data_IF_172932969939
#
_entry.id   IF_172932969939
#
_cell.length_a   1.000
_cell.length_b   1.000
_cell.length_c   1.000
_cell.angle_alpha   90.00
_cell.angle_beta   90.00
_cell.angle_gamma   90.00
#
_symmetry.space_group_name_H-M   'P 1'
#
loop_
_entity.id
_entity.type
_entity.pdbx_description
1 polymer ?
#
# COMPACT_ATOMS: atom_id res chain seq x y z
N UNK A 1 -1.60 -13.24 -11.77
CA UNK A 1 -2.03 -12.12 -11.34
C UNK A 1 -3.01 -11.43 -11.23
N UNK A 2 -3.90 -11.25 -12.54
CA UNK A 2 -5.56 -11.09 -12.30
C UNK A 2 -6.55 -11.80 -12.03
N UNK A 3 -6.58 -12.89 -12.44
CA UNK A 3 -7.41 -14.42 -11.84
C UNK A 3 -7.04 -14.28 -10.92
N UNK A 4 -5.81 -14.63 -10.00
CA UNK A 4 -6.00 -14.69 -8.25
C UNK A 4 -5.90 -13.58 -7.74
N UNK A 5 -5.70 -12.11 -8.08
CA UNK A 5 -6.52 -11.09 -7.44
C UNK A 5 -8.49 -10.93 -7.42
N UNK A 6 -8.86 -11.29 -8.45
CA UNK A 6 -10.19 -11.43 -8.60
C UNK A 6 -10.79 -12.45 -7.65
N UNK A 7 -9.66 -13.36 -8.12
CA UNK A 7 -10.35 -15.11 -6.71
C UNK A 7 -10.86 -14.15 -4.85
N UNK A 8 -9.66 -13.59 -5.00
CA UNK A 8 -8.98 -12.75 -3.53
C UNK A 8 -10.42 -11.79 -3.23
N UNK A 9 -10.24 -10.78 -4.38
CA UNK A 9 -11.79 -9.84 -4.14
C UNK A 9 -12.89 -10.54 -4.00
N UNK A 10 -13.03 -12.02 -4.94
CA UNK A 10 -14.98 -13.08 -4.24
C UNK A 10 -14.71 -13.37 -3.18
N UNK A 11 -13.42 -14.01 -2.42
CA UNK A 11 -13.10 -14.43 -1.20
C UNK A 11 -13.75 -12.95 -0.39
N UNK A 12 -13.23 -11.79 -0.10
CA UNK A 12 -13.49 -11.12 0.76
C UNK A 12 -15.01 -10.61 0.54
N UNK A 13 -15.56 -10.68 -0.72
CA UNK A 13 -16.76 -10.11 -0.92
C UNK A 13 -18.00 -11.23 -0.30
N UNK A 14 -17.54 -12.02 -0.55
CA UNK A 14 -17.78 -13.31 0.38
C UNK A 14 -18.56 -13.32 2.10
N UNK A 15 -17.11 -12.76 2.52
CA UNK A 15 -16.38 -12.82 4.01
C UNK A 15 -16.89 -11.26 4.74
N UNK A 16 -17.78 -10.76 4.17
CA UNK A 16 -18.14 -9.33 4.18
C UNK A 16 -18.79 -9.24 5.74
N UNK A 17 -19.67 -10.18 6.41
CA UNK A 17 -20.22 -10.25 7.33
C UNK A 17 -19.31 -11.22 8.77
N UNK A 18 -18.06 -11.79 8.10
CA UNK A 18 -17.40 -12.83 8.61
C UNK A 18 -15.75 -12.41 8.83
N UNK A 19 -14.79 -12.93 9.57
CA UNK A 19 -13.64 -12.13 9.97
C UNK A 19 -12.88 -13.03 8.82
N UNK A 20 -12.08 -12.83 8.14
CA UNK A 20 -10.99 -12.87 6.94
C UNK A 20 -10.60 -14.23 7.72
N UNK A 21 -10.49 -15.27 7.00
CA UNK A 21 -9.63 -16.30 7.26
C UNK A 21 -8.46 -16.07 6.59
N UNK A 22 -7.09 -15.33 7.57
CA UNK A 22 -5.95 -15.32 7.07
C UNK A 22 -5.25 -16.00 5.96
N UNK A 23 -5.28 -17.41 6.79
CA UNK A 23 -4.68 -18.57 6.02
C UNK A 23 -5.18 -19.28 4.41
N UNK A 24 -6.41 -19.31 4.01
CA UNK A 24 -7.35 -19.05 2.91
C UNK A 24 -6.79 -18.04 2.03
N UNK A 25 -6.79 -16.61 3.12
CA UNK A 25 -6.47 -15.23 1.69
C UNK A 25 -4.67 -15.49 1.77
N UNK A 26 -4.38 -15.97 1.98
CA UNK A 26 -2.86 -16.01 1.78
C UNK A 26 -2.73 -16.80 0.80
N UNK A 27 -3.21 -18.20 0.55
CA UNK A 27 -3.50 -19.40 -0.60
C UNK A 27 -3.92 -18.60 -2.00
N UNK A 28 -4.89 -17.81 -1.96
CA UNK A 28 -5.81 -17.32 -2.82
C UNK A 28 -4.79 -16.29 -3.76
N UNK A 29 -4.26 -15.11 -3.03
CA UNK A 29 -3.56 -14.22 -3.11
C UNK A 29 -2.20 -14.36 -3.45
N UNK A 30 -2.04 -15.08 -2.89
CA UNK A 30 -0.46 -15.60 -2.56
C UNK A 30 1.03 -14.37 -1.76
N UNK A 31 0.17 -13.67 -0.99
CA UNK A 31 0.40 -12.54 -0.59
C UNK A 31 -0.27 -12.10 1.13
N UNK A 32 0.60 -11.33 2.14
CA UNK A 32 0.13 -11.31 3.23
C UNK A 32 -0.75 -10.81 3.04
N UNK A 33 -1.95 -10.30 3.91
CA UNK A 33 -2.96 -9.27 4.05
C UNK A 33 -2.80 -8.12 3.68
N UNK A 34 -1.49 -7.72 4.85
CA UNK A 34 -0.53 -6.22 4.81
C UNK A 34 -0.33 -5.90 3.78
N UNK A 35 0.38 -6.56 2.59
CA UNK A 35 0.85 -6.47 1.12
C UNK A 35 -0.11 -6.57 0.55
N UNK A 36 -0.75 -6.93 0.21
CA UNK A 36 -2.03 -7.39 -0.68
C UNK A 36 -3.02 -5.77 -0.06
N UNK A 37 -3.03 -5.33 0.60
CA UNK A 37 -3.83 -4.30 0.99
C UNK A 37 -2.77 -2.64 0.78
N UNK A 38 -1.81 -3.00 0.72
CA UNK A 38 -0.83 -2.20 0.17
C UNK A 38 -1.09 -2.28 -1.83
N UNK A 39 -0.92 -3.20 -2.35
CA UNK A 39 -1.07 -3.47 -3.57
C UNK A 39 -2.41 -3.47 -3.85
N UNK A 40 -3.15 -3.32 -3.05
CA UNK A 40 -4.93 -2.67 -3.95
C UNK A 40 -5.08 -1.77 -3.69
N UNK A 41 -4.60 -0.79 -2.63
CA UNK A 41 -4.74 0.67 -2.37
C UNK A 41 -4.07 1.37 -3.52
N UNK A 42 -2.71 1.29 -3.73
CA UNK A 42 -1.97 1.82 -5.39
C UNK A 42 -2.67 0.97 -6.55
N UNK A 43 -4.09 0.23 -7.03
CA UNK A 43 -4.89 -0.52 -7.96
C UNK A 43 -5.83 0.70 -7.90
N UNK A 44 -6.28 0.24 -6.69
CA UNK A 44 -7.69 0.71 -6.63
C UNK A 44 -8.06 2.61 -6.82
N UNK A 45 -6.54 2.87 -6.06
CA UNK A 45 -6.87 4.59 -5.53
C UNK A 45 -7.71 4.52 -3.86
N UNK A 46 -7.95 3.72 -3.33
CA UNK A 46 -8.50 3.34 -2.04
C UNK A 46 -7.92 2.53 -1.21
N UNK A 47 -8.39 2.96 -0.25
CA UNK A 47 -7.52 1.25 1.08
C UNK A 47 -8.30 0.04 1.23
N UNK A 48 -7.90 -1.23 1.08
CA UNK A 48 -8.85 -2.02 1.27
C UNK A 48 -10.04 -1.97 1.95
N UNK A 49 -9.25 -1.41 3.84
CA UNK A 49 -10.42 -1.60 4.60
C UNK A 49 -11.77 -0.46 4.38
N UNK A 50 -11.19 0.84 3.43
CA UNK A 50 -12.00 1.56 2.96
C UNK A 50 -13.69 0.61 2.30
N UNK A 51 -12.81 0.42 1.30
CA UNK A 51 -13.81 -0.62 -0.10
C UNK A 51 -14.60 -1.66 0.94
N UNK A 52 -14.10 -2.62 1.87
CA UNK A 52 -14.77 -3.08 2.41
C UNK A 52 -15.73 -2.62 2.67
N UNK A 53 -15.69 -1.47 3.87
CA UNK A 53 -16.42 -0.79 4.63
C UNK A 53 -17.77 -0.18 3.65
N UNK A 54 -17.04 0.43 2.35
CA UNK A 54 -18.02 0.63 1.42
C UNK A 54 -19.06 -0.24 0.66
N UNK A 55 -18.98 -1.92 0.57
CA UNK A 55 -19.33 -2.91 0.36
C UNK A 55 -20.20 -3.22 1.07
N UNK A 56 -20.09 -3.19 2.41
CA UNK A 56 -21.07 -4.12 4.05
C UNK A 56 -22.16 -2.78 3.66
N UNK A 57 -21.74 -1.50 3.78
CA UNK A 57 -23.18 -0.63 3.64
C UNK A 57 -23.67 -0.86 2.64
N UNK A 58 -22.89 -1.08 1.69
CA UNK A 58 -23.71 -1.14 0.09
C UNK A 58 -24.75 -2.63 0.13
N UNK A 59 -24.40 -3.50 1.16
CA UNK A 59 -25.49 -4.77 1.39
C UNK A 59 -26.31 -4.65 1.85
N UNK A 60 -25.74 -3.72 2.99
CA UNK A 60 -26.75 -3.37 3.98
C UNK A 60 -28.40 -2.91 3.73
N UNK A 61 -28.35 -2.30 2.32
CA UNK A 61 -29.33 -1.90 1.51
C UNK A 61 -30.51 -2.59 1.41
N UNK A 62 -30.26 -3.69 1.04
CA UNK A 62 -30.34 -5.23 0.45
C UNK A 62 -31.28 -5.66 1.97
N UNK A 63 -30.76 -5.91 3.07
CA UNK A 63 -31.43 -6.42 4.17
C UNK A 63 -32.01 -5.39 4.97
N UNK A 64 -32.31 -3.95 4.61
CA UNK A 64 -32.90 -3.07 5.18
C UNK A 64 -34.24 -2.69 4.48
N UNK A 65 -33.90 -3.30 3.20
CA UNK A 65 -35.38 -2.97 1.87
C UNK A 65 -36.43 -4.08 2.16
N UNK A 66 -35.61 -5.64 2.14
CA UNK A 66 -35.48 -6.77 1.93
C UNK A 66 -36.19 -8.03 2.82
N UNK A 67 -35.88 -6.91 4.30
CA UNK A 67 -36.26 -7.87 5.35
C UNK A 67 -37.09 -6.44 6.31
N UNK A 68 -37.79 -6.91 7.87
CA UNK A 68 -38.02 -6.15 8.67
C UNK A 68 -36.90 -6.64 10.21
N UNK A 69 -35.86 -7.19 9.61
CA UNK A 69 -35.17 -7.01 11.16
C UNK A 69 -34.57 -5.80 11.72
N UNK A 70 -33.79 -5.46 12.46
CA UNK A 70 -33.65 -4.42 13.40
C UNK A 70 -32.65 -3.92 12.70
N UNK A 71 -32.53 -2.26 12.86
CA UNK A 71 -31.54 -1.82 12.07
C UNK A 71 -30.13 -2.49 13.22
N UNK A 72 -30.55 -1.92 14.44
CA UNK A 72 -29.19 -3.15 15.19
C UNK A 72 -28.66 -4.63 15.10
N UNK A 73 -29.88 -4.97 14.62
CA UNK A 73 -29.13 -6.58 13.98
C UNK A 73 -28.36 -6.83 12.53
N UNK A 74 -28.60 -5.89 11.57
CA UNK A 74 -28.46 -5.73 10.35
C UNK A 74 -27.08 -4.93 11.08
N UNK A 75 -26.90 -3.41 11.83
CA UNK A 75 -25.48 -3.25 12.16
C UNK A 75 -24.20 -4.44 13.08
N UNK A 76 -24.79 -5.29 13.61
CA UNK A 76 -23.95 -6.43 13.95
C UNK A 76 -23.48 -7.11 12.97
N UNK A 77 -24.30 -7.40 11.79
CA UNK A 77 -23.92 -8.38 11.24
C UNK A 77 -22.73 -7.68 9.75
N UNK A 78 -22.95 -6.70 9.92
CA UNK A 78 -21.83 -5.69 9.39
C UNK A 78 -20.40 -5.01 10.30
N UNK A 79 -20.26 -5.83 11.45
CA UNK A 79 -19.05 -5.99 11.90
C UNK A 79 -19.31 -4.24 12.60
N UNK A 80 -20.84 -3.95 12.88
CA UNK A 80 -20.48 -2.30 14.16
C UNK A 80 -21.23 -3.04 15.13
N UNK A 81 -20.21 -2.36 16.23
CA UNK A 81 -20.60 -2.46 17.85
C UNK A 81 -21.76 -1.87 18.39
N UNK A 82 -22.46 -0.70 17.71
CA UNK A 82 -23.73 -0.32 17.57
C UNK A 82 -24.62 0.73 16.32
N UNK A 83 -25.82 0.52 16.32
CA UNK A 83 -26.63 0.99 15.87
C UNK A 83 -26.39 2.68 15.60
N UNK A 84 -25.95 3.33 16.28
CA UNK A 84 -25.22 4.47 16.26
C UNK A 84 -24.09 5.12 15.18
N UNK A 85 -23.03 4.03 15.66
CA UNK A 85 -22.12 4.12 15.03
C UNK A 85 -22.44 3.32 13.57
N UNK A 86 -23.29 2.36 13.36
CA UNK A 86 -23.55 2.26 11.52
C UNK A 86 -24.87 2.88 10.93
N UNK A 87 -25.46 3.79 11.80
CA UNK A 87 -26.17 4.53 11.70
C UNK A 87 -25.18 6.44 11.01
N UNK A 88 -24.37 6.43 11.62
CA UNK A 88 -23.45 7.64 11.84
C UNK A 88 -22.82 7.14 10.25
N UNK A 89 -22.09 6.07 9.78
CA UNK A 89 -21.33 5.78 8.86
C UNK A 89 -22.15 5.62 7.53
N UNK A 90 -23.15 4.58 7.50
CA UNK A 90 -24.22 4.63 6.89
C UNK A 90 -24.76 6.34 6.26
N UNK A 91 -25.26 7.09 6.90
CA UNK A 91 -25.79 8.22 6.76
C UNK A 91 -24.41 9.22 6.14
N UNK A 92 -23.52 8.71 6.49
CA UNK A 92 -21.96 9.74 5.87
C UNK A 92 -21.90 9.19 4.23
N UNK A 93 -22.43 7.65 4.21
CA UNK A 93 -22.07 7.25 2.73
C UNK A 93 -23.24 7.03 2.01
N UNK A 94 -24.31 6.71 2.43
CA UNK A 94 -25.32 6.76 1.39
C UNK A 94 -26.32 8.40 1.38
N UNK A 95 -26.00 9.37 2.37
CA UNK A 95 -26.58 10.61 2.53
C UNK A 95 -27.82 10.54 3.29
N UNK A 96 -28.49 9.39 3.66
CA UNK A 96 -29.56 9.12 4.50
C UNK A 96 -29.72 8.18 5.67
N UNK A 97 -30.66 8.37 6.64
CA UNK A 97 -30.21 7.57 7.82
C UNK A 97 -31.33 5.93 6.98
N UNK A 98 -30.46 4.65 7.47
CA UNK A 98 -31.17 3.26 7.47
C UNK A 98 -32.56 3.10 7.49
N UNK A 99 -32.64 4.17 8.55
CA UNK A 99 -34.64 4.07 8.51
C UNK A 99 -35.41 4.69 7.04
N UNK A 100 -34.77 5.87 6.67
CA UNK A 100 -34.85 7.02 5.64
C UNK A 100 -35.11 5.86 4.60
N UNK A 101 -33.64 5.32 3.88
CA UNK A 101 -33.55 4.44 2.65
C UNK A 101 -34.81 2.94 2.84
N UNK A 102 -34.80 2.34 4.35
CA UNK A 102 -36.02 1.67 4.31
C UNK A 102 -37.37 2.10 3.82
N UNK A 103 -37.79 3.53 4.37
CA UNK A 103 -38.90 4.17 3.95
C UNK A 103 -39.15 4.30 2.16
N UNK A 104 -37.84 4.86 1.28
CA UNK A 104 -38.17 4.64 -0.10
C UNK A 104 -36.76 5.91 -0.33
N UNK A 105 -36.42 6.41 0.64
CA UNK A 105 -35.41 7.43 -0.20
C UNK A 105 -34.16 7.01 -0.83
N UNK A 106 -33.43 7.29 -1.51
CA UNK A 106 -32.44 7.39 -2.82
C UNK A 106 -31.27 6.58 -1.52
N UNK A 107 -29.70 6.05 -2.05
CA UNK A 107 -29.36 5.70 -1.78
C UNK A 107 -28.29 5.30 -2.89
N UNK A 108 -26.91 5.51 -2.48
CA UNK A 108 -25.79 5.35 -3.20
C UNK A 108 -25.74 3.51 -3.59
N UNK A 109 -25.16 3.41 -4.68
CA UNK A 109 -24.80 1.81 -5.22
C UNK A 109 -23.36 1.40 -5.26
N UNK A 110 -22.33 1.24 -4.48
CA UNK A 110 -21.08 0.71 -4.54
C UNK A 110 -20.78 -0.54 -5.07
N UNK A 111 -20.45 -1.02 -6.54
CA UNK A 111 -20.46 -1.64 -6.88
C UNK A 111 -18.69 -2.66 -6.93
N UNK A 112 -18.83 -4.01 -6.97
CA UNK A 112 -17.63 -4.83 -6.82
C UNK A 112 -16.92 -4.46 -7.67
N UNK A 113 -15.46 -4.34 -7.32
CA UNK A 113 -14.47 -4.10 -7.89
C UNK A 113 -14.31 -5.23 -8.53
N UNK A 114 -13.45 -5.24 -9.60
CA UNK A 114 -13.00 -6.64 -10.67
C UNK A 114 -11.72 -5.73 -11.31
N UNK A 115 -10.62 -6.75 -11.11
CA UNK A 115 -10.07 -6.04 -12.53
C UNK A 115 -9.77 -6.70 -13.73
N UNK A 116 -10.36 -5.68 -14.70
CA UNK A 116 -10.53 -6.59 -16.31
C UNK A 116 -9.73 -6.03 -17.28
N UNK A 117 -9.88 -6.92 -18.45
CA UNK A 117 -8.60 -6.72 -19.39
C UNK A 117 -8.54 -5.36 -19.98
N UNK A 118 -7.81 -4.32 -19.59
CA UNK A 118 -7.79 -2.73 -20.28
C UNK A 118 -6.46 -3.34 -21.93
N UNK A 119 -6.68 -2.62 -22.82
CA UNK A 119 -5.89 -2.86 -23.79
C UNK A 119 -4.67 -1.62 -23.52
N UNK A 120 -3.55 -2.05 -22.35
CA UNK A 120 -1.98 -1.09 -21.84
C UNK A 120 -1.47 -1.86 -22.90
N UNK A 121 -0.23 -1.05 -23.20
CA UNK A 121 1.34 -1.28 -23.48
C UNK A 121 1.52 -0.28 -25.09
N UNK A 122 2.53 -0.79 -25.60
CA UNK A 122 3.04 0.16 -26.37
C UNK A 122 3.74 1.44 -25.97
N UNK A 123 4.29 1.31 -24.69
CA UNK A 123 5.13 2.17 -23.78
C UNK A 123 6.18 1.30 -22.85
N UNK A 124 7.34 1.36 -23.39
CA UNK A 124 8.62 1.01 -23.41
C UNK A 124 9.34 1.34 -21.96
N UNK A 125 9.25 0.48 -21.10
CA UNK A 125 10.43 1.02 -19.61
C UNK A 125 11.13 -0.14 -19.33
N UNK A 126 12.51 -0.04 -19.62
CA UNK A 126 13.51 -0.60 -19.08
C UNK A 126 13.89 -0.71 -17.97
N UNK A 127 12.98 -1.89 -17.92
CA UNK A 127 13.42 -3.00 -16.53
C UNK A 127 14.60 -3.63 -16.21
N UNK A 128 15.26 -4.05 -15.48
CA UNK A 128 16.52 -4.41 -14.82
C UNK A 128 16.39 -5.44 -13.94
N UNK A 129 16.45 -6.69 -14.02
CA UNK A 129 16.15 -7.63 -12.72
C UNK A 129 17.68 -7.99 -12.59
N UNK A 130 18.07 -8.22 -10.97
CA UNK A 130 19.29 -7.96 -10.43
C UNK A 130 18.95 -8.49 -9.46
N UNK A 131 19.91 -9.39 -8.54
CA UNK A 131 20.34 -10.22 -7.62
C UNK A 131 21.07 -9.22 -6.69
N UNK A 132 20.32 -8.62 -5.80
CA UNK A 132 21.03 -7.80 -4.45
C UNK A 132 21.41 -8.54 -3.37
N UNK A 133 22.42 -8.43 -3.03
CA UNK A 133 23.42 -9.00 -1.47
C UNK A 133 22.42 -8.50 0.14
N UNK A 134 22.65 -8.57 1.11
CA UNK A 134 22.11 -8.59 2.12
C UNK A 134 22.69 -7.05 2.54
N UNK A 135 22.19 -5.78 2.89
CA UNK A 135 22.90 -4.46 2.89
C UNK A 135 22.36 -3.77 4.29
N UNK A 136 22.79 -3.19 4.81
CA UNK A 136 22.39 -2.44 6.05
C UNK A 136 22.23 -0.91 5.80
N UNK A 137 20.65 -0.45 6.13
CA UNK A 137 20.73 1.16 5.77
C UNK A 137 20.90 1.54 7.66
N UNK A 138 20.93 3.28 7.76
CA UNK A 138 20.63 3.75 9.00
C UNK A 138 19.78 4.60 8.67
N UNK A 139 18.90 5.19 9.30
CA UNK A 139 18.65 6.91 10.00
C UNK A 139 17.46 7.26 10.44
N UNK A 140 16.33 8.00 9.90
CA UNK A 140 15.19 7.97 10.81
C UNK A 140 14.20 8.05 10.33
N UNK A 141 13.78 6.10 11.12
CA UNK A 141 12.26 5.92 11.39
C UNK A 141 11.02 6.65 11.67
N UNK A 142 9.96 6.62 11.04
CA UNK A 142 8.92 7.02 11.64
C UNK A 142 8.09 5.43 11.54
N UNK A 143 7.21 5.69 12.49
CA UNK A 143 5.87 4.64 12.64
C UNK A 143 4.82 5.48 12.26
N UNK A 144 4.06 4.14 11.83
CA UNK A 144 2.34 4.30 12.28
C UNK A 144 2.35 6.14 11.72
N UNK A 145 2.47 6.12 10.50
CA UNK A 145 2.71 7.24 9.83
C UNK A 145 1.81 7.52 8.29
N UNK A 146 1.22 8.78 8.29
CA UNK A 146 0.11 8.49 6.62
C UNK A 146 1.69 8.92 5.74
N UNK A 147 1.01 8.44 4.59
CA UNK A 147 2.10 8.38 3.51
C UNK A 147 2.44 9.88 3.35
N UNK A 148 1.46 10.78 3.38
CA UNK A 148 2.13 12.52 3.46
C UNK A 148 3.15 12.79 4.33
N UNK A 149 3.09 11.77 5.11
CA UNK A 149 4.33 12.63 6.52
C UNK A 149 5.57 11.97 6.11
N UNK A 150 5.87 11.27 4.75
CA UNK A 150 7.50 10.71 4.53
C UNK A 150 8.18 11.85 4.41
N UNK A 151 7.82 12.75 3.63
CA UNK A 151 9.44 13.79 3.67
C UNK A 151 9.44 14.13 5.29
N UNK A 152 8.53 14.40 6.28
CA UNK A 152 9.05 14.59 7.44
C UNK A 152 10.43 13.99 7.78
N UNK A 153 10.57 12.61 7.63
CA UNK A 153 11.58 12.07 7.97
C UNK A 153 12.89 12.59 7.49
N UNK A 154 12.85 12.78 6.03
CA UNK A 154 14.03 13.55 5.36
C UNK A 154 14.11 14.80 6.34
N UNK A 155 13.14 15.46 6.73
CA UNK A 155 13.27 17.14 7.14
C UNK A 155 14.47 16.95 8.44
N UNK A 156 13.69 15.71 9.47
CA UNK A 156 14.00 15.14 10.47
C UNK A 156 15.79 15.08 10.59
N UNK A 157 15.82 13.59 9.08
CA UNK A 157 17.31 13.49 9.24
C UNK A 157 18.39 14.28 8.65
N UNK A 158 18.01 15.37 8.15
CA UNK A 158 19.02 16.81 7.30
C UNK A 158 18.91 17.72 8.41
N UNK A 159 17.64 18.08 9.74
CA UNK A 159 17.87 18.70 10.69
C UNK A 159 18.95 18.87 11.56
N UNK A 160 19.04 17.22 12.05
CA UNK A 160 20.20 17.10 12.54
C UNK A 160 21.74 16.24 12.51
N UNK A 161 21.71 16.18 11.51
CA UNK A 161 22.94 15.61 10.75
C UNK A 161 22.95 16.08 9.10
N UNK A 162 24.85 16.47 9.16
CA UNK A 162 25.35 16.87 7.98
C UNK A 162 25.20 15.91 6.82
N UNK A 163 25.48 15.93 5.72
CA UNK A 163 25.43 15.28 4.15
C UNK A 163 26.82 14.50 4.73
N UNK A 164 27.76 14.78 4.65
CA UNK A 164 29.05 14.45 5.26
C UNK A 164 29.31 13.37 6.14
N UNK A 165 28.63 13.32 7.15
CA UNK A 165 28.09 12.84 8.36
C UNK A 165 27.31 11.04 7.79
N UNK A 166 26.46 11.43 7.42
CA UNK A 166 25.45 10.56 6.28
C UNK A 166 26.27 9.43 5.47
N UNK A 167 26.94 10.29 4.51
CA UNK A 167 27.29 9.63 3.66
C UNK A 167 28.89 8.96 4.25
N UNK A 168 29.81 9.54 4.96
CA UNK A 168 30.40 8.53 5.70
C UNK A 168 30.09 7.21 5.93
N UNK A 169 29.04 6.98 6.30
CA UNK A 169 28.57 5.79 7.07
C UNK A 169 28.49 4.74 5.93
N UNK A 170 29.05 4.64 4.80
CA UNK A 170 28.66 3.25 3.95
C UNK A 170 29.30 4.31 2.35
N UNK A 171 28.63 3.93 1.62
CA UNK A 171 28.33 4.60 -0.05
C UNK A 171 28.05 5.76 -0.39
N UNK A 172 27.58 6.18 0.42
CA UNK A 172 26.70 7.55 0.57
C UNK A 172 25.25 7.38 -0.03
N UNK A 173 25.09 6.03 -0.62
CA UNK A 173 23.80 5.64 -1.11
C UNK A 173 22.63 6.34 -0.04
N UNK A 174 21.57 7.09 -0.59
CA UNK A 174 20.43 7.51 0.35
C UNK A 174 19.16 6.63 -0.22
N UNK A 175 17.89 6.14 0.48
CA UNK A 175 17.10 5.15 0.70
C UNK A 175 15.82 5.38 1.43
N UNK A 176 14.80 5.21 0.47
CA UNK A 176 13.52 5.53 1.10
C UNK A 176 12.99 3.98 1.48
N UNK A 177 12.64 3.80 2.50
CA UNK A 177 11.89 2.53 2.75
C UNK A 177 10.19 2.47 3.51
N UNK A 178 9.56 1.92 2.37
CA UNK A 178 8.28 2.07 3.33
C UNK A 178 8.41 0.00 3.87
N UNK A 179 7.70 -0.17 4.68
CA UNK A 179 7.27 -0.82 5.51
C UNK A 179 5.68 -1.05 5.96
N UNK A 180 5.09 -2.02 5.42
CA UNK A 180 3.73 -2.04 5.69
C UNK A 180 2.96 -2.30 6.97
N UNK A 181 2.12 -1.34 7.68
CA UNK A 181 1.68 -1.76 8.84
C UNK A 181 -0.12 -2.04 8.57
N UNK A 182 -0.27 -2.56 9.39
CA UNK A 182 -1.50 -3.55 9.73
C UNK A 182 -2.54 -3.59 8.45
N UNK A 183 -2.98 -2.09 8.69
CA UNK A 183 -3.98 -1.26 7.81
C UNK A 183 -3.78 0.13 7.55
N UNK A 184 -4.74 0.62 6.56
CA UNK A 184 -4.84 1.86 6.06
C UNK A 184 -3.38 2.43 4.96
N UNK A 185 -3.62 3.71 5.46
CA UNK A 185 -2.35 5.15 4.75
C UNK A 185 -1.57 4.78 5.74
N UNK A 186 -1.59 4.07 6.43
CA UNK A 186 -0.77 4.28 7.82
C UNK A 186 0.67 3.19 7.20
N UNK A 187 2.00 3.57 7.44
CA UNK A 187 2.97 3.20 7.13
C UNK A 187 4.00 3.34 7.91
N UNK A 188 5.06 2.28 7.95
CA UNK A 188 6.61 2.57 8.73
C UNK A 188 7.49 3.40 7.61
N UNK A 189 7.98 4.58 7.43
CA UNK A 189 8.80 4.97 6.53
C UNK A 189 10.35 5.04 7.15
N UNK A 190 11.44 4.84 6.41
CA UNK A 190 12.70 5.08 7.05
C UNK A 190 13.25 5.97 5.72
N UNK A 191 13.68 7.29 5.95
CA UNK A 191 14.75 7.86 5.76
C UNK A 191 16.15 7.64 6.27
N UNK A 192 17.26 6.59 5.22
CA UNK A 192 18.60 6.46 5.47
C UNK A 192 19.26 6.69 4.36
N UNK A 193 20.86 6.22 4.71
CA UNK A 193 22.11 5.88 4.40
C UNK A 193 22.24 4.37 4.12
N UNK A 194 22.91 3.92 3.53
CA UNK A 194 23.50 2.55 3.52
C UNK A 194 24.76 2.67 4.53
N UNK A 195 24.70 1.74 5.29
CA UNK A 195 25.92 1.64 6.32
C UNK A 195 26.74 0.15 6.01
N UNK A 196 28.42 1.25 6.23
CA UNK A 196 28.96 -0.52 6.52
C UNK A 196 29.87 -0.30 7.60
N UNK A 197 29.74 0.94 8.56
CA UNK A 197 30.03 1.22 9.65
C UNK A 197 28.80 1.23 10.91
N UNK A 198 28.78 0.15 11.61
CA UNK A 198 27.27 0.44 12.54
C UNK A 198 27.32 0.82 13.85
N UNK A 199 28.78 0.93 14.32
CA UNK A 199 29.12 2.12 15.44
C UNK A 199 29.48 3.02 15.35
N UNK A 200 29.09 3.87 14.46
CA UNK A 200 29.07 5.03 13.70
C UNK A 200 27.48 5.74 14.00
N UNK A 201 27.06 4.90 12.86
CA UNK A 201 25.37 4.78 13.06
C UNK A 201 24.60 4.88 14.46
N UNK A 202 25.31 4.20 14.96
CA UNK A 202 24.93 3.99 16.54
C UNK A 202 24.82 5.24 17.35
N UNK A 203 26.41 5.41 17.27
CA UNK A 203 26.98 6.63 17.59
C UNK A 203 25.98 8.24 17.39
N UNK A 204 25.38 8.34 16.00
CA UNK A 204 24.43 9.27 16.02
C UNK A 204 23.12 8.85 16.34
N UNK A 205 22.80 8.67 16.75
CA UNK A 205 21.57 7.82 17.72
C UNK A 205 20.73 7.34 16.44
N UNK A 206 21.22 7.03 14.94
CA UNK A 206 20.06 6.64 14.36
C UNK A 206 19.58 4.72 14.28
N UNK A 207 18.42 5.03 13.62
CA UNK A 207 17.55 3.61 13.67
C UNK A 207 18.16 2.55 12.56
N UNK A 208 18.70 0.99 13.07
CA UNK A 208 19.50 0.83 12.20
C UNK A 208 18.32 -0.40 11.38
N UNK A 209 18.17 -0.94 9.84
CA UNK A 209 17.48 -1.66 9.69
C UNK A 209 18.49 -2.82 8.45
N UNK A 210 18.63 -3.60 8.51
CA UNK A 210 18.85 -4.89 7.43
C UNK A 210 17.89 -5.70 6.74
N UNK A 211 18.57 -5.28 5.24
CA UNK A 211 17.63 -5.55 4.41
C UNK A 211 18.13 -7.00 3.84
N UNK A 212 17.13 -7.85 3.79
CA UNK A 212 17.87 -9.16 3.10
C UNK A 212 17.90 -9.35 1.58
N UNK A 213 18.87 -9.88 1.54
CA UNK A 213 19.14 -10.44 0.13
C UNK A 213 17.82 -11.09 -0.84
N UNK A 214 17.93 -10.50 -1.85
CA UNK A 214 16.57 -10.48 -2.77
C UNK A 214 16.99 -10.63 -3.84
N UNK A 215 15.94 -10.55 -5.04
CA UNK A 215 16.27 -10.53 -6.42
C UNK A 215 15.22 -9.40 -6.74
N UNK A 216 15.74 -8.61 -7.56
CA UNK A 216 14.92 -6.96 -7.69
C UNK A 216 14.21 -6.70 -8.84
N UNK A 217 13.39 -6.42 -9.15
CA UNK A 217 12.76 -5.59 -10.67
C UNK A 217 13.76 -4.06 -10.20
N UNK A 218 14.64 -3.32 -11.11
CA UNK A 218 14.72 -2.32 -10.40
C UNK A 218 14.13 -1.54 -12.11
N UNK A 219 13.37 -0.36 -11.46
CA UNK A 219 12.10 0.19 -12.22
C UNK A 219 12.95 1.84 -12.47
N UNK A 220 13.56 2.28 -13.60
CA UNK A 220 13.57 3.69 -13.84
C UNK A 220 12.68 4.79 -13.40
N UNK A 221 12.71 5.58 -12.75
CA UNK A 221 11.64 6.83 -12.14
C UNK A 221 12.25 8.28 -12.86
N UNK A 222 11.47 8.40 -13.21
CA UNK A 222 11.61 10.02 -14.01
C UNK A 222 10.67 11.15 -13.59
N UNK A 223 10.41 12.08 -12.85
CA UNK A 223 10.58 13.41 -13.05
C UNK A 223 9.90 13.66 -11.28
N UNK A 224 8.86 14.36 -11.41
CA UNK A 224 9.01 15.50 -9.83
C UNK A 224 8.18 13.68 -8.56
N UNK A 225 8.62 14.10 -7.41
CA UNK A 225 8.12 13.40 -6.15
C UNK A 225 7.35 13.91 -5.64
N UNK A 226 6.41 13.17 -5.01
CA UNK A 226 6.32 11.59 -5.24
C UNK A 226 4.78 10.72 -6.22
N UNK A 227 5.14 12.09 -7.26
CA UNK A 227 3.87 11.90 -8.90
C UNK A 227 4.64 10.45 -9.12
N UNK A 228 5.82 10.36 -9.66
CA UNK A 228 6.45 10.10 -10.72
C UNK A 228 6.77 8.16 -9.71
N UNK A 229 6.52 8.20 -8.59
CA UNK A 229 6.74 6.76 -7.76
C UNK A 229 5.76 6.38 -7.74
N UNK A 230 4.42 6.66 -8.06
CA UNK A 230 2.95 6.08 -8.10
C UNK A 230 3.36 5.75 -9.25
N UNK A 231 3.14 6.55 -10.06
CA UNK A 231 3.34 6.07 -11.89
C UNK A 231 4.27 5.12 -12.41
N UNK A 232 5.26 4.78 -11.42
CA UNK A 232 5.73 3.61 -11.34
C UNK A 232 5.73 2.23 -11.16
N UNK A 233 5.17 2.44 -9.77
CA UNK A 233 3.76 1.60 -9.45
C UNK A 233 3.07 0.77 -9.87
N UNK A 234 2.42 1.96 -10.48
CA UNK A 234 1.08 1.56 -11.37
C UNK A 234 1.36 0.86 -12.54
N UNK A 235 2.61 1.03 -13.50
CA UNK A 235 3.06 0.67 -14.73
C UNK A 235 3.61 -0.79 -14.17
N UNK A 236 4.18 -0.78 -12.39
CA UNK A 236 4.66 -2.55 -12.05
C UNK A 236 2.94 -3.64 -11.93
N UNK A 237 2.24 -2.89 -11.34
CA UNK A 237 1.51 -3.76 -10.93
C UNK A 237 0.43 -4.39 -12.39
N UNK A 238 0.38 -2.81 -13.10
CA UNK A 238 -0.83 -2.99 -14.37
C UNK A 238 -0.36 -3.82 -15.66
N UNK A 239 1.30 -3.67 -16.17
CA UNK A 239 1.84 -4.05 -16.81
C UNK A 239 3.00 -5.14 -16.96
N UNK A 240 3.95 -4.51 -15.65
CA UNK A 240 5.15 -5.96 -15.53
C UNK A 240 4.69 -6.79 -15.07
N UNK A 241 4.30 -6.69 -14.32
CA UNK A 241 3.78 -8.08 -13.41
C UNK A 241 2.94 -9.04 -14.00
N UNK A 242 1.96 -8.53 -14.41
CA UNK A 242 0.73 -9.42 -15.44
C UNK A 242 1.98 -10.31 -16.70
N UNK A 243 2.28 -9.15 -17.52
CA UNK A 243 3.40 -9.56 -18.63
C UNK A 243 4.43 -10.52 -18.14
N UNK A 244 5.36 -10.49 -17.36
CA UNK A 244 6.50 -11.33 -17.16
C UNK A 244 6.38 -12.47 -16.21
N UNK A 245 5.36 -12.49 -15.33
CA UNK A 245 4.94 -13.83 -14.70
C UNK A 245 6.05 -13.75 -13.09
N UNK A 246 6.42 -11.91 -13.15
CA UNK A 246 6.99 -12.19 -11.82
C UNK A 246 5.67 -11.38 -10.86
N UNK A 247 6.10 -11.46 -9.34
CA UNK A 247 5.06 -11.03 -8.36
C UNK A 247 6.21 -10.38 -7.29
N UNK A 248 5.81 -9.54 -6.66
CA UNK A 248 6.11 -9.09 -5.13
C UNK A 248 6.53 -10.47 -4.41
N UNK A 249 7.80 -10.19 -3.84
CA UNK A 249 7.96 -11.50 -3.21
C UNK A 249 7.91 -11.24 -1.92
N UNK A 250 7.50 -10.48 -1.05
CA UNK A 250 7.13 -9.87 0.43
C UNK A 250 8.57 -9.68 0.93
N UNK A 251 9.72 -9.67 0.29
CA UNK A 251 10.52 -9.01 1.12
C UNK A 251 11.01 -7.50 0.69
N UNK A 252 11.27 -6.68 1.65
CA UNK A 252 11.14 -5.02 1.67
C UNK A 252 11.42 -4.38 -0.14
N UNK A 253 11.29 -3.66 -0.42
CA UNK A 253 11.27 -2.75 -1.06
C UNK A 253 11.48 -1.59 -0.92
N UNK A 254 12.19 -0.48 -1.83
CA UNK A 254 13.02 0.91 -1.32
C UNK A 254 13.23 1.48 -2.74
N UNK A 255 13.22 2.32 -2.08
CA UNK A 255 13.48 3.77 -3.19
C UNK A 255 14.95 4.05 -3.21
N UNK A 256 15.45 4.07 -4.37
CA UNK A 256 17.10 4.61 -4.10
C UNK A 256 17.07 5.83 -5.36
N UNK A 257 17.40 7.19 -4.09
CA UNK A 257 17.98 8.14 -4.68
C UNK A 257 18.92 8.53 -5.12
N UNK A 258 18.82 9.98 -6.20
CA UNK A 258 20.11 10.15 -6.43
C UNK A 258 20.17 12.04 -5.89
N UNK A 259 21.25 12.64 -5.93
CA UNK A 259 21.61 13.59 -5.92
C UNK A 259 20.71 14.92 -6.64
N UNK A 260 20.07 16.13 -6.47
CA UNK A 260 19.12 16.90 -7.27
C UNK A 260 17.71 17.03 -6.76
N UNK A 261 17.13 18.32 -7.03
CA UNK A 261 16.22 18.70 -6.79
C UNK A 261 15.04 17.59 -7.19
N UNK A 262 14.49 17.03 -6.39
CA UNK A 262 13.09 15.86 -6.35
C UNK A 262 12.06 16.52 -6.68
N UNK A 263 11.60 18.01 -6.77
CA UNK A 263 10.39 18.66 -7.53
C UNK A 263 11.02 18.88 -8.85
N UNK A 264 11.64 18.50 -9.60
CA UNK A 264 12.46 18.80 -10.87
C UNK A 264 11.25 17.65 -11.81
N UNK A 265 10.70 17.85 -12.91
CA UNK A 265 10.12 17.23 -13.83
C UNK A 265 11.50 16.31 -14.50
N UNK A 266 13.12 16.54 -14.30
CA UNK A 266 14.04 15.86 -14.58
C UNK A 266 14.44 14.91 -13.45
N UNK A 267 13.90 15.36 -12.68
CA UNK A 267 14.76 14.17 -11.38
C UNK A 267 14.66 12.96 -11.97
N UNK A 268 15.70 12.03 -11.28
CA UNK A 268 15.91 10.32 -12.09
C UNK A 268 16.26 9.87 -10.46
N UNK A 269 15.53 8.80 -10.65
CA UNK A 269 15.70 7.46 -9.28
C UNK A 269 15.54 6.48 -9.41
N UNK A 270 15.26 5.21 -8.79
CA UNK A 270 15.04 4.16 -8.69
C UNK A 270 14.37 3.48 -7.89
N UNK A 271 13.09 2.70 -8.64
CA UNK A 271 12.75 1.86 -7.56
C UNK A 271 12.81 0.36 -7.38
N UNK A 272 12.73 0.25 -6.04
CA UNK A 272 13.62 -1.44 -6.55
C UNK A 272 12.64 -2.03 -5.88
N UNK A 273 11.95 -3.16 -6.45
CA UNK A 273 10.79 -4.00 -6.25
C UNK A 273 11.34 -5.47 -5.85
N UNK A 274 11.16 -6.02 -4.84
CA UNK A 274 11.60 -7.42 -4.77
C UNK A 274 10.55 -8.27 -5.34
N UNK A 275 11.29 -9.08 -6.31
CA UNK A 275 10.43 -10.09 -7.28
C UNK A 275 10.92 -11.49 -7.02
N UNK A 276 9.54 -12.49 -7.13
CA UNK A 276 9.96 -13.73 -7.32
C UNK A 276 9.14 -14.01 -8.68
N UNK A 277 9.39 -15.30 -9.50
CA UNK A 277 8.83 -15.82 -10.27
C UNK A 277 7.52 -16.31 -9.43
N UNK A 278 6.03 -16.32 -10.67
CA UNK A 278 5.09 -16.85 -10.00
C UNK A 278 4.96 -18.43 -10.55
#
# INVERSE_FOLDING_TARGET
>A
MMHQFNQTMDYLEQQLSEEVDLQKFQQLSGYSYALFSRLFSILADMTLAEYLCNRRLSEAVTDLRESSEKVIDIALKYDYDSADAFSAAFKKFHGATPSEVRNGKPYRVFPRLQLSLKITGGKNMDIKIQKKPAFIVAGVLLEAIDNSQCPSAWEQLYANHSFESLESLGSGQSFGLCSDVKEGEIINYMAAYDVTDKAKAEALGLSIKEIPAAEYAIVPVKGAIPASIHHAWKYVLEVFFPETGYRHSGAPDFEVYTEGDMSSPDYQMELWIPVIKG
#
